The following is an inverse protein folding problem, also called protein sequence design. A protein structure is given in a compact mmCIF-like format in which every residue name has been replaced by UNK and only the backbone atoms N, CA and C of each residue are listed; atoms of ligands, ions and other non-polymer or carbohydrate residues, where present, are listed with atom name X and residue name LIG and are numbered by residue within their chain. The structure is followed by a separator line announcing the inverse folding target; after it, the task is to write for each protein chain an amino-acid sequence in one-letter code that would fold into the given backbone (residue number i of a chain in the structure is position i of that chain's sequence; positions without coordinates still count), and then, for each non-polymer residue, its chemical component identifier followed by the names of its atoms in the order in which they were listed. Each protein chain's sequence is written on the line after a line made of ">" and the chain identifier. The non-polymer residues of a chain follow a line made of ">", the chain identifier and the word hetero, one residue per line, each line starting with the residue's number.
data_IF_604577747317
#
_entry.id   IF_604577747317
#
_cell.length_a   1.000
_cell.length_b   1.000
_cell.length_c   1.000
_cell.angle_alpha   90.00
_cell.angle_beta   90.00
_cell.angle_gamma   90.00
#
_symmetry.space_group_name_H-M   'P 1'
#
loop_
_entity.id
_entity.type
_entity.pdbx_description
1 polymer ?
#
# COMPACT_ATOMS: atom_id res chain seq x y z
N UNK A 1 -3.35 -14.53 -10.70
CA UNK A 1 -4.01 -13.50 -11.74
C UNK A 1 -4.92 -14.26 -12.19
N UNK A 2 -4.28 -15.21 -13.10
CA UNK A 2 -5.24 -16.30 -14.12
C UNK A 2 -6.68 -16.88 -13.91
N UNK A 3 -6.65 -16.81 -12.20
CA UNK A 3 -7.49 -17.38 -11.84
C UNK A 3 -8.96 -16.84 -11.52
N UNK A 4 -8.75 -15.15 -11.37
CA UNK A 4 -9.06 -14.34 -11.01
C UNK A 4 -10.24 -13.54 -12.44
N UNK A 5 -9.15 -13.68 -13.34
CA UNK A 5 -9.70 -13.38 -14.50
C UNK A 5 -10.33 -14.11 -15.15
N UNK A 6 -10.46 -15.64 -15.10
CA UNK A 6 -11.46 -17.12 -15.46
C UNK A 6 -12.49 -16.91 -14.94
N UNK A 7 -12.52 -16.81 -13.45
CA UNK A 7 -13.78 -16.62 -12.78
C UNK A 7 -14.28 -15.45 -13.40
N UNK A 8 -14.39 -14.77 -14.10
CA UNK A 8 -14.76 -13.54 -15.26
C UNK A 8 -15.45 -13.91 -16.64
N UNK A 9 -15.15 -14.92 -16.67
CA UNK A 9 -15.17 -14.85 -18.41
C UNK A 9 -14.64 -14.36 -19.32
N UNK A 10 -13.26 -13.76 -18.93
CA UNK A 10 -12.69 -13.20 -19.78
C UNK A 10 -11.60 -14.64 -20.78
N UNK A 11 -11.22 -15.23 -20.03
CA UNK A 11 -10.58 -16.18 -20.53
C UNK A 11 -10.83 -17.57 -20.16
N UNK A 12 -10.81 -18.59 -21.06
CA UNK A 12 -11.39 -19.98 -20.94
C UNK A 12 -10.00 -20.89 -20.91
N UNK A 13 -9.77 -21.81 -20.33
CA UNK A 13 -8.65 -22.61 -20.45
C UNK A 13 -9.39 -23.76 -21.50
N UNK A 14 -8.57 -24.51 -21.87
CA UNK A 14 -8.86 -25.25 -22.91
C UNK A 14 -7.78 -26.56 -23.32
N UNK A 15 -7.85 -27.67 -22.96
CA UNK A 15 -6.35 -28.12 -23.52
C UNK A 15 -5.12 -27.49 -22.96
N UNK A 16 -5.01 -27.41 -21.45
CA UNK A 16 -4.24 -26.74 -21.25
C UNK A 16 -3.76 -24.92 -21.68
N UNK A 17 -4.12 -24.61 -22.60
CA UNK A 17 -4.21 -23.43 -23.39
C UNK A 17 -5.45 -22.45 -22.94
N UNK A 18 -4.64 -21.07 -22.74
CA UNK A 18 -6.04 -20.14 -22.61
C UNK A 18 -6.08 -19.18 -23.62
N UNK A 19 -7.56 -18.97 -23.45
CA UNK A 19 -8.05 -18.58 -24.44
C UNK A 19 -8.94 -17.29 -23.83
N UNK A 20 -8.24 -15.66 -24.74
CA UNK A 20 -9.37 -14.48 -24.71
C UNK A 20 -10.25 -14.61 -25.42
N UNK A 21 -11.48 -14.87 -24.67
CA UNK A 21 -12.94 -14.77 -24.95
C UNK A 21 -13.97 -13.73 -24.91
N UNK A 22 -13.38 -12.60 -24.37
CA UNK A 22 -13.59 -11.26 -24.82
C UNK A 22 -12.70 -9.98 -24.83
N UNK A 23 -12.42 -9.28 -25.42
CA UNK A 23 -11.67 -7.73 -25.44
C UNK A 23 -12.56 -6.30 -25.46
N UNK A 24 -11.55 -6.00 -24.19
CA UNK A 24 -12.58 -4.33 -24.43
C UNK A 24 -12.01 -3.69 -25.25
N UNK A 25 -12.95 -2.77 -26.51
CA UNK A 25 -12.05 -1.88 -27.07
C UNK A 25 -11.38 -0.88 -26.31
N UNK A 26 -10.49 0.17 -26.80
CA UNK A 26 -9.62 1.03 -26.02
C UNK A 26 -10.77 2.44 -25.10
N UNK A 27 -11.78 2.27 -25.85
CA UNK A 27 -12.55 2.96 -25.58
C UNK A 27 -13.53 2.68 -24.48
N UNK A 28 -13.93 1.92 -24.48
CA UNK A 28 -14.71 1.01 -23.69
C UNK A 28 -13.76 0.67 -22.39
N UNK A 29 -12.68 0.55 -22.35
CA UNK A 29 -11.43 0.62 -21.22
C UNK A 29 -11.64 1.79 -20.38
N UNK A 30 -11.46 2.64 -21.40
CA UNK A 30 -11.26 4.18 -20.70
C UNK A 30 -12.53 4.92 -20.06
N UNK A 31 -12.86 4.37 -20.68
CA UNK A 31 -14.99 4.84 -19.71
C UNK A 31 -14.53 4.26 -18.53
N UNK A 32 -14.42 2.75 -18.80
CA UNK A 32 -14.42 2.38 -17.27
C UNK A 32 -13.38 2.49 -16.16
N UNK A 33 -12.36 2.52 -16.77
CA UNK A 33 -11.32 2.95 -16.19
C UNK A 33 -11.24 4.44 -15.11
N UNK A 34 -11.91 5.64 -16.08
CA UNK A 34 -12.02 6.70 -15.44
C UNK A 34 -13.72 6.97 -14.54
N UNK A 35 -14.47 5.71 -14.73
CA UNK A 35 -15.61 5.34 -13.34
C UNK A 35 -15.35 4.98 -12.67
N UNK A 36 -14.88 3.86 -12.79
CA UNK A 36 -13.86 3.43 -11.38
C UNK A 36 -12.92 4.24 -10.22
N UNK A 37 -12.34 5.45 -11.58
CA UNK A 37 -11.68 6.44 -10.54
C UNK A 37 -12.27 7.87 -10.44
N UNK A 38 -13.59 7.90 -10.70
CA UNK A 38 -14.35 8.82 -10.03
C UNK A 38 -15.28 8.44 -8.70
N UNK A 39 -15.66 7.60 -8.71
CA UNK A 39 -16.77 6.91 -8.17
C UNK A 39 -15.56 6.39 -6.78
N UNK A 40 -14.40 6.25 -6.90
CA UNK A 40 -13.44 5.97 -5.74
C UNK A 40 -13.34 7.03 -5.17
N UNK A 41 -13.03 8.03 -6.13
CA UNK A 41 -12.55 9.49 -5.52
C UNK A 41 -13.63 10.26 -4.76
N UNK A 42 -14.89 9.95 -5.01
CA UNK A 42 -16.26 10.25 -4.70
C UNK A 42 -16.26 10.16 -3.35
N UNK A 43 -16.19 8.27 -3.21
CA UNK A 43 -16.78 7.87 -2.31
C UNK A 43 -15.52 8.11 -0.37
N UNK A 44 -14.03 7.80 -1.58
CA UNK A 44 -13.25 7.35 0.01
C UNK A 44 -12.09 8.60 -0.74
N UNK A 45 -12.33 9.58 -0.81
CA UNK A 45 -11.34 10.88 -1.38
C UNK A 45 -9.71 10.41 -1.34
N UNK A 46 -9.67 9.43 -1.78
CA UNK A 46 -8.31 8.65 -1.91
C UNK A 46 -7.35 9.46 -3.53
N UNK A 47 -7.78 10.43 -4.00
CA UNK A 47 -7.33 11.00 -5.49
C UNK A 47 -5.44 10.37 -5.41
N UNK A 48 -4.75 10.42 -4.24
CA UNK A 48 -3.43 10.15 -4.49
C UNK A 48 -3.42 9.04 -4.78
N UNK A 49 -3.78 7.94 -4.17
CA UNK A 49 -3.64 6.48 -4.29
C UNK A 49 -4.56 6.04 -5.54
N UNK A 50 -5.27 6.43 -6.41
CA UNK A 50 -6.34 6.68 -7.37
C UNK A 50 -5.44 6.99 -8.91
N UNK A 51 -4.45 8.20 -8.54
CA UNK A 51 -3.31 8.63 -9.66
C UNK A 51 -1.64 7.75 -9.51
N UNK A 52 -1.72 7.15 -8.33
CA UNK A 52 -1.07 5.87 -8.35
C UNK A 52 -0.89 4.67 -9.21
N UNK A 53 -2.42 4.30 -9.09
CA UNK A 53 -2.37 3.06 -9.85
C UNK A 53 -2.64 3.40 -10.95
N UNK A 54 -3.99 4.69 -11.45
CA UNK A 54 -3.33 4.65 -12.94
C UNK A 54 -2.35 5.11 -13.76
N UNK A 55 -1.07 5.80 -12.83
CA UNK A 55 0.28 5.54 -13.57
C UNK A 55 0.93 4.69 -13.28
N UNK A 56 1.15 3.67 -12.72
CA UNK A 56 1.13 2.54 -12.67
C UNK A 56 0.42 1.31 -13.71
N UNK A 57 -0.64 1.64 -13.92
CA UNK A 57 -1.82 0.81 -15.05
C UNK A 57 -0.76 1.31 -16.36
N UNK A 58 -0.59 2.55 -16.56
CA UNK A 58 -0.21 3.25 -18.12
C UNK A 58 1.23 2.56 -18.51
N UNK A 59 1.91 2.12 -17.47
CA UNK A 59 3.45 2.08 -17.31
C UNK A 59 3.93 0.74 -17.38
N UNK A 60 2.80 -0.39 -16.89
CA UNK A 60 2.86 -1.80 -16.55
C UNK A 60 4.08 -2.32 -17.58
N UNK A 61 3.57 -2.14 -18.92
CA UNK A 61 4.50 -3.07 -19.62
C UNK A 61 5.80 -2.61 -19.52
N UNK A 62 5.55 -1.22 -19.58
CA UNK A 62 7.28 -0.96 -19.76
C UNK A 62 8.16 -1.33 -18.30
N UNK A 63 7.19 -1.29 -17.15
CA UNK A 63 7.70 -1.67 -16.53
C UNK A 63 8.11 -3.45 -16.02
N UNK A 64 7.25 -4.03 -16.96
CA UNK A 64 7.53 -5.83 -16.94
C UNK A 64 8.21 -5.83 -17.86
N UNK A 65 8.99 -4.95 -19.02
CA UNK A 65 10.13 -4.90 -19.68
C UNK A 65 11.24 -3.89 -19.19
N UNK A 66 11.38 -4.34 -17.90
CA UNK A 66 12.94 -3.32 -17.12
C UNK A 66 12.92 -2.06 -17.76
N UNK A 67 12.23 -1.73 -18.86
CA UNK A 67 12.63 -0.36 -18.59
C UNK A 67 12.38 0.91 -18.44
N UNK A 68 11.21 0.82 -17.27
CA UNK A 68 10.84 1.75 -16.21
C UNK A 68 10.91 1.25 -14.69
N UNK A 69 12.07 2.06 -13.68
CA UNK A 69 11.72 1.81 -12.28
C UNK A 69 10.33 2.04 -11.66
N UNK A 70 10.06 0.68 -11.04
CA UNK A 70 8.61 1.13 -10.50
C UNK A 70 8.71 2.46 -9.43
N UNK A 71 9.79 1.78 -8.70
CA UNK A 71 10.43 2.76 -7.40
C UNK A 71 10.37 4.24 -7.79
N UNK A 72 10.60 5.28 -8.88
CA UNK A 72 10.59 6.17 -9.71
C UNK A 72 8.71 5.87 -9.80
N UNK A 73 8.14 5.45 -9.91
CA UNK A 73 6.76 5.68 -9.79
C UNK A 73 6.12 6.29 -8.69
N UNK A 74 6.53 5.35 -7.49
CA UNK A 74 6.24 5.02 -6.37
C UNK A 74 6.89 7.15 -5.87
N UNK A 75 7.79 7.12 -5.92
CA UNK A 75 8.12 8.02 -5.41
C UNK A 75 8.77 9.45 -6.74
N UNK A 76 7.46 9.58 -7.10
CA UNK A 76 7.97 10.80 -7.97
C UNK A 76 8.74 12.10 -7.77
N UNK A 77 9.58 12.26 -8.63
CA UNK A 77 10.49 13.66 -7.97
C UNK A 77 11.11 13.49 -6.87
N UNK A 78 11.17 12.51 -5.84
CA UNK A 78 11.57 12.12 -4.49
C UNK A 78 10.02 12.61 -3.44
N UNK A 79 9.20 12.79 -4.22
CA UNK A 79 7.83 13.03 -3.45
C UNK A 79 7.47 11.70 -3.01
N UNK A 80 7.47 12.09 -1.54
CA UNK A 80 6.56 10.81 -0.61
C UNK A 80 5.24 10.91 -0.84
N UNK A 81 4.24 11.28 -1.74
CA UNK A 81 2.89 11.40 -1.94
C UNK A 81 2.37 10.56 -1.74
N UNK A 82 3.03 9.55 -2.89
CA UNK A 82 1.95 7.93 -2.69
C UNK A 82 2.17 7.15 -2.18
N UNK A 83 3.40 6.83 -1.53
CA UNK A 83 3.88 6.55 -0.09
C UNK A 83 2.93 6.47 0.69
N UNK A 84 2.68 7.70 1.24
CA UNK A 84 1.78 8.14 2.48
C UNK A 84 0.48 8.35 1.94
N UNK A 85 -0.26 8.06 0.67
CA UNK A 85 -1.39 7.66 0.24
C UNK A 85 -1.74 6.13 0.55
N UNK A 86 -0.35 5.31 0.20
CA UNK A 86 -1.09 4.16 0.33
C UNK A 86 -0.79 3.28 2.04
N UNK A 87 0.15 3.22 3.12
CA UNK A 87 0.46 3.20 3.64
C UNK A 87 -0.23 4.56 4.85
N UNK A 88 -0.35 5.39 4.90
CA UNK A 88 -0.71 6.46 6.09
C UNK A 88 -2.07 6.92 5.21
N UNK A 89 -2.78 7.82 4.65
CA UNK A 89 -3.59 8.68 4.71
C UNK A 89 -4.73 7.73 4.06
N UNK A 90 -5.04 6.49 2.66
CA UNK A 90 -5.98 5.89 2.62
C UNK A 90 -6.72 5.47 3.48
N UNK A 91 -7.81 5.04 3.46
CA UNK A 91 -9.41 4.64 3.78
C UNK A 91 -8.76 3.58 4.62
N UNK A 92 -8.23 2.01 3.45
CA UNK A 92 -7.35 0.97 3.68
C UNK A 92 -6.24 0.94 4.47
N UNK A 93 -5.37 1.97 4.92
CA UNK A 93 -4.39 2.13 5.95
C UNK A 93 -4.67 2.49 6.59
N UNK A 94 -5.79 3.77 6.81
CA UNK A 94 -6.34 3.73 8.40
C UNK A 94 -6.50 2.95 8.92
N UNK A 95 -7.21 2.17 8.45
CA UNK A 95 -8.06 0.68 9.19
C UNK A 95 -7.42 -0.26 9.69
N UNK A 96 -5.99 -0.29 8.87
CA UNK A 96 -5.01 -1.20 8.95
C UNK A 96 -4.02 -0.98 10.53
N UNK A 97 -3.95 0.29 10.19
CA UNK A 97 -2.98 1.32 11.61
C UNK A 97 -3.69 1.07 12.85
N UNK A 98 -4.90 1.40 12.56
CA UNK A 98 -5.96 1.25 13.50
C UNK A 98 -5.80 -0.57 14.40
N UNK A 99 -5.98 -0.90 14.02
CA UNK A 99 -6.17 -2.52 13.94
C UNK A 99 -4.39 -2.94 14.48
N UNK A 100 -3.64 -2.35 14.25
CA UNK A 100 -2.07 -2.55 14.84
C UNK A 100 -2.55 -1.78 15.97
N UNK A 101 -2.53 -0.42 15.77
CA UNK A 101 -2.82 0.76 17.29
C UNK A 101 -3.67 -0.75 18.16
N UNK A 102 -4.89 -0.56 18.15
CA UNK A 102 -5.34 -1.55 19.06
C UNK A 102 -5.12 -2.74 19.39
N UNK A 103 -4.55 -3.55 18.96
CA UNK A 103 -3.98 -4.80 19.44
C UNK A 103 -2.69 -4.30 20.14
N UNK A 104 -1.82 -3.67 20.00
CA UNK A 104 -0.94 -3.25 20.98
C UNK A 104 -1.24 -2.47 21.70
N UNK A 105 -2.48 -1.54 21.85
CA UNK A 105 -3.15 -1.36 23.40
C UNK A 105 -3.46 -2.03 24.52
N UNK A 106 -4.40 -3.23 23.29
CA UNK A 106 -4.60 -4.57 24.35
C UNK A 106 -3.48 -5.54 24.70
N UNK A 107 -2.58 -5.27 23.86
CA UNK A 107 -1.42 -6.06 24.45
C UNK A 107 -0.93 -5.92 26.01
N UNK A 108 -0.52 -4.36 25.48
CA UNK A 108 -0.13 -3.75 26.78
C UNK A 108 -0.86 -3.54 28.53
N UNK A 109 -2.13 -3.71 28.05
CA UNK A 109 -3.04 -3.67 29.11
C UNK A 109 -2.68 -5.05 29.77
N UNK A 110 -2.45 -6.13 29.15
CA UNK A 110 -2.94 -7.58 29.69
C UNK A 110 -1.34 -7.74 30.24
N UNK A 111 -0.25 -7.23 29.94
CA UNK A 111 1.17 -7.34 30.46
C UNK A 111 1.86 -6.13 31.32
N UNK A 112 1.16 -5.64 31.72
CA UNK A 112 1.29 -4.67 32.58
C UNK A 112 2.60 -4.89 33.78
N UNK A 113 3.23 -4.32 33.96
CA UNK A 113 4.96 -3.92 34.66
C UNK A 113 5.64 -5.27 33.71
N UNK A 114 5.55 -5.31 32.48
CA UNK A 114 6.76 -5.52 31.78
C UNK A 114 7.19 -4.81 30.63
N UNK A 115 8.46 -4.52 30.50
CA UNK A 115 9.41 -3.78 29.50
C UNK A 115 8.44 -4.72 28.11
N UNK A 116 8.14 -3.99 27.32
CA UNK A 116 7.27 -4.38 26.07
C UNK A 116 8.34 -4.28 24.59
N UNK A 117 8.53 -5.06 24.01
CA UNK A 117 9.86 -4.82 22.76
C UNK A 117 9.14 -5.61 21.41
N UNK A 118 9.37 -4.27 20.63
CA UNK A 118 8.42 -4.54 19.43
C UNK A 118 9.63 -4.24 18.06
N UNK A 119 9.69 -5.11 17.18
CA UNK A 119 10.01 -5.40 16.60
C UNK A 119 9.85 -5.21 14.84
N UNK A 120 10.15 -4.17 14.40
CA UNK A 120 9.31 -4.09 12.81
C UNK A 120 10.39 -4.41 12.09
N UNK A 121 9.94 -5.06 10.60
CA UNK A 121 11.17 -5.80 9.75
C UNK A 121 10.37 -4.68 8.59
N UNK A 122 11.12 -4.06 7.81
CA UNK A 122 10.74 -3.31 6.86
C UNK A 122 9.88 -2.24 7.17
N UNK A 123 9.89 -1.32 8.15
CA UNK A 123 9.37 -0.27 8.18
C UNK A 123 9.29 1.03 7.23
N UNK A 124 10.08 1.23 6.57
CA UNK A 124 10.05 2.34 5.51
C UNK A 124 9.83 3.32 5.57
N UNK A 125 8.42 3.83 5.70
CA UNK A 125 8.72 5.36 5.52
C UNK A 125 8.12 5.52 7.30
N UNK A 126 7.74 4.66 8.27
CA UNK A 126 7.53 4.55 9.79
C UNK A 126 5.72 4.99 9.65
N UNK A 127 5.25 4.71 8.30
CA UNK A 127 3.77 4.45 8.55
C UNK A 127 3.00 4.17 9.02
N UNK A 128 3.90 2.50 9.94
CA UNK A 128 3.28 1.68 11.08
C UNK A 128 3.49 2.29 12.34
N UNK A 129 4.95 2.54 12.56
CA UNK A 129 5.92 3.05 13.26
C UNK A 129 5.01 3.98 14.25
N UNK A 130 4.68 4.48 13.76
CA UNK A 130 4.40 6.44 14.40
C UNK A 130 2.96 6.37 15.32
N UNK A 131 2.23 5.38 14.84
CA UNK A 131 0.76 5.42 15.65
C UNK A 131 1.31 4.29 16.39
N UNK A 132 1.84 3.32 16.09
CA UNK A 132 2.11 2.77 16.97
C UNK A 132 2.56 2.98 18.54
N UNK A 133 4.39 3.54 18.31
CA UNK A 133 4.83 4.69 19.48
C UNK A 133 3.66 5.38 19.80
N UNK A 134 2.66 6.37 19.41
CA UNK A 134 2.26 7.18 20.32
C UNK A 134 1.23 6.28 21.02
N UNK A 135 0.72 5.53 20.63
CA UNK A 135 -0.12 4.35 21.69
C UNK A 135 0.72 4.39 22.94
N UNK A 136 2.01 4.12 22.56
CA UNK A 136 3.03 2.75 23.60
C UNK A 136 3.36 4.26 25.01
N UNK A 137 3.34 5.72 24.51
CA UNK A 137 3.56 7.31 24.76
C UNK A 137 3.07 6.93 26.90
N UNK A 138 2.80 6.06 27.33
CA UNK A 138 3.03 5.94 29.07
C UNK A 138 3.32 4.28 28.85
N UNK A 139 4.21 3.54 28.09
CA UNK A 139 4.60 2.18 28.56
C UNK A 139 5.83 2.12 28.17
N UNK A 140 6.57 1.21 29.52
CA UNK A 140 7.71 1.07 29.29
C UNK A 140 7.99 0.10 27.99
N UNK A 141 8.95 0.47 26.82
CA UNK A 141 8.95 0.22 25.29
C UNK A 141 10.24 0.25 24.77
N UNK A 142 10.46 -1.05 24.18
CA UNK A 142 11.73 -0.22 22.91
C UNK A 142 11.12 -0.79 21.95
N UNK A 143 11.18 0.01 20.48
CA UNK A 143 11.06 -0.12 19.52
C UNK A 143 12.15 -0.11 18.52
N UNK A 144 12.00 -1.38 17.42
CA UNK A 144 13.50 -1.81 16.96
C UNK A 144 12.69 -1.60 15.24
N UNK A 145 13.39 -0.36 15.16
CA UNK A 145 12.73 0.43 13.39
C UNK A 145 14.14 -1.02 12.54
N UNK A 146 13.69 -1.16 11.61
CA UNK A 146 14.53 -2.31 10.57
C UNK A 146 14.01 -2.16 9.37
N UNK A 147 14.99 -1.74 8.17
CA UNK A 147 14.90 -1.20 7.10
C UNK A 147 16.18 -1.85 6.40
N UNK A 148 15.72 -2.85 4.90
CA UNK A 148 16.94 -2.66 4.38
C UNK A 148 17.65 -1.64 3.61
N UNK A 149 16.99 -1.15 3.45
CA UNK A 149 17.60 0.41 3.18
C UNK A 149 17.83 1.42 3.78
N UNK A 150 18.86 2.19 3.85
CA UNK A 150 19.43 3.49 4.62
C UNK A 150 18.29 4.53 4.25
N UNK A 151 17.88 4.70 3.47
CA UNK A 151 17.20 5.58 2.43
C UNK A 151 16.14 6.54 3.67
N UNK A 152 15.42 5.60 4.20
CA UNK A 152 13.67 5.71 5.15
C UNK A 152 14.75 6.28 6.51
N UNK A 153 15.56 5.80 7.30
CA UNK A 153 16.33 6.57 8.44
C UNK A 153 16.80 7.99 8.54
N UNK A 154 16.72 8.26 7.42
CA UNK A 154 17.02 9.84 7.60
C UNK A 154 16.01 10.96 7.86
N UNK A 155 14.56 9.99 6.85
CA UNK A 155 13.37 10.78 7.02
C UNK A 155 13.20 10.51 8.59
N UNK A 156 12.77 9.26 9.00
CA UNK A 156 12.09 8.66 10.37
C UNK A 156 13.01 9.11 11.27
N UNK A 157 14.24 9.09 11.30
CA UNK A 157 14.80 10.15 12.53
C UNK A 157 14.33 11.59 12.98
N UNK A 158 13.98 12.29 11.79
CA UNK A 158 13.37 13.46 12.07
C UNK A 158 12.09 13.51 13.01
N UNK A 159 11.66 12.25 12.58
CA UNK A 159 9.64 12.23 13.22
C UNK A 159 9.69 11.50 14.07
N UNK A 160 10.27 10.22 14.69
CA UNK A 160 10.19 10.03 16.09
C UNK A 160 11.20 10.37 16.64
#
# INVERSE_FOLDING_TARGET
>A
MVNCIGRNGYIKKYNDEYFITYRYSEEEHDIMAKNIFENWVEEYGDINLMNYIQENGKQISEILKEKVDPVGILYPEGSNKYTKALYVTSSVAKVINQYYCSFISEYTKRNTGRKIRILEIGAGTAATALPIIDTLKNTDYEYYFTDITKYFFAESEKTI
#
